data_IF_859978992811
#
_entry.id   IF_859978992811
#
_cell.length_a   1.000
_cell.length_b   1.000
_cell.length_c   1.000
_cell.angle_alpha   90.00
_cell.angle_beta   90.00
_cell.angle_gamma   90.00
#
_symmetry.space_group_name_H-M   'P 1'
#
loop_
_entity.id
_entity.type
_entity.pdbx_description
1 polymer ?
#
# COMPACT_ATOMS: atom_id res chain seq x y z
N UNK A 1 22.06 13.50 -11.95
CA UNK A 1 21.87 14.18 -13.31
C UNK A 1 20.23 14.80 -13.56
N UNK A 2 19.98 15.97 -13.66
CA UNK A 2 18.45 16.50 -13.60
C UNK A 2 17.68 15.62 -14.73
N UNK A 3 16.66 15.38 -14.00
CA UNK A 3 15.70 14.46 -14.87
C UNK A 3 14.14 15.36 -14.98
N UNK A 4 13.37 14.76 -16.00
CA UNK A 4 11.91 15.20 -15.96
C UNK A 4 10.89 14.38 -15.43
N UNK A 5 10.83 14.68 -13.99
CA UNK A 5 9.68 13.37 -13.85
C UNK A 5 7.90 14.13 -13.61
N UNK A 6 7.17 13.20 -14.39
CA UNK A 6 5.80 13.38 -13.77
C UNK A 6 5.11 12.66 -12.50
N UNK A 7 4.66 13.35 -12.11
CA UNK A 7 3.41 12.65 -10.92
C UNK A 7 2.08 12.75 -11.07
N UNK A 8 1.24 11.53 -11.57
CA UNK A 8 0.24 11.44 -11.66
C UNK A 8 -0.73 11.31 -10.30
N UNK A 9 -1.25 12.34 -10.12
CA UNK A 9 -1.96 12.35 -8.53
C UNK A 9 -1.94 13.74 -7.72
N UNK A 10 -2.88 14.29 -7.36
CA UNK A 10 -2.84 15.76 -6.81
C UNK A 10 -2.72 15.64 -5.24
N UNK A 11 -3.30 14.49 -4.99
CA UNK A 11 -3.47 14.08 -3.65
C UNK A 11 -2.53 14.45 -2.43
N UNK A 12 -2.46 13.87 -1.38
CA UNK A 12 -1.25 14.57 -0.33
C UNK A 12 0.10 13.70 -0.45
N UNK A 13 -0.24 12.26 -0.72
CA UNK A 13 1.02 11.36 -0.98
C UNK A 13 1.67 11.96 -2.58
N UNK A 14 1.24 12.46 -2.82
CA UNK A 14 1.66 12.72 -4.80
C UNK A 14 2.22 14.37 -4.62
N UNK A 15 1.49 14.72 -3.49
CA UNK A 15 2.60 16.27 -3.82
C UNK A 15 3.37 15.84 -2.65
N UNK A 16 3.51 15.43 -1.59
CA UNK A 16 5.08 14.83 -1.20
C UNK A 16 6.21 14.02 -1.89
N UNK A 17 5.56 13.23 -2.72
CA UNK A 17 6.68 12.81 -4.16
C UNK A 17 7.27 13.64 -5.04
N UNK A 18 6.21 14.85 -5.15
CA UNK A 18 6.62 16.00 -6.31
C UNK A 18 7.72 16.65 -5.54
N UNK A 19 7.41 17.13 -4.14
CA UNK A 19 8.13 17.68 -3.33
C UNK A 19 9.48 17.47 -3.23
N UNK A 20 9.84 16.22 -2.83
CA UNK A 20 10.62 15.17 -2.81
C UNK A 20 11.73 14.87 -4.18
N UNK A 21 10.96 14.67 -4.75
CA UNK A 21 11.36 14.89 -6.43
C UNK A 21 12.05 16.24 -6.69
N UNK A 22 11.61 17.58 -6.67
CA UNK A 22 11.82 18.60 -6.66
C UNK A 22 13.10 19.24 -5.54
N UNK A 23 13.11 18.80 -4.49
CA UNK A 23 14.40 18.76 -3.41
C UNK A 23 15.42 17.99 -4.51
N UNK A 24 15.37 17.01 -4.88
CA UNK A 24 16.55 16.19 -5.67
C UNK A 24 16.98 17.10 -6.67
N UNK A 25 16.38 18.01 -6.98
CA UNK A 25 16.74 18.73 -8.33
C UNK A 25 15.90 18.06 -9.72
N UNK A 26 15.01 17.71 -9.33
CA UNK A 26 14.48 17.21 -10.68
C UNK A 26 13.37 18.54 -11.32
N UNK A 27 13.14 18.27 -12.38
CA UNK A 27 12.17 18.78 -13.25
C UNK A 27 10.74 18.36 -12.18
N UNK A 28 9.38 19.04 -12.11
CA UNK A 28 8.32 17.81 -11.73
C UNK A 28 7.10 18.28 -12.73
N UNK A 29 5.92 18.03 -13.40
CA UNK A 29 5.16 18.42 -13.20
C UNK A 29 3.83 17.33 -12.56
N UNK A 30 2.73 17.77 -12.14
CA UNK A 30 2.32 17.07 -11.29
C UNK A 30 0.50 16.89 -12.70
N UNK A 31 0.15 15.98 -12.75
CA UNK A 31 -1.07 15.64 -13.42
C UNK A 31 -2.44 15.31 -12.63
N UNK A 32 -3.67 15.78 -12.70
CA UNK A 32 -5.12 15.09 -11.78
C UNK A 32 -6.32 15.14 -12.87
N UNK A 33 -7.23 14.50 -12.97
CA UNK A 33 -8.28 14.20 -13.17
C UNK A 33 -8.66 15.52 -14.05
N UNK A 34 -8.84 16.79 -12.78
CA UNK A 34 -9.16 17.77 -13.01
C UNK A 34 -8.51 19.18 -14.02
N UNK A 35 -7.18 19.13 -14.57
CA UNK A 35 -6.53 19.38 -15.41
C UNK A 35 -7.49 19.22 -16.87
N UNK A 36 -7.57 20.36 -17.73
CA UNK A 36 -7.88 20.50 -19.24
C UNK A 36 -6.42 20.16 -20.16
N UNK A 37 -5.39 20.52 -19.60
CA UNK A 37 -3.84 20.45 -20.24
C UNK A 37 -3.46 18.88 -20.50
N UNK A 38 -2.78 18.68 -21.67
CA UNK A 38 -2.86 17.57 -22.25
C UNK A 38 -1.24 17.79 -21.90
N UNK A 39 -0.77 16.71 -20.58
CA UNK A 39 0.90 16.59 -20.89
C UNK A 39 1.36 15.78 -21.76
N UNK A 40 2.33 15.92 -22.08
CA UNK A 40 3.27 14.86 -23.59
C UNK A 40 4.34 13.91 -22.69
N UNK A 41 3.76 12.60 -22.21
CA UNK A 41 4.35 11.92 -20.93
C UNK A 41 5.48 11.38 -21.30
N UNK A 42 5.42 11.42 -22.92
CA UNK A 42 6.61 11.16 -23.76
C UNK A 42 7.98 12.16 -23.69
N UNK A 43 7.36 12.67 -23.11
CA UNK A 43 9.12 13.89 -22.52
C UNK A 43 9.84 13.64 -21.58
N UNK A 44 9.20 12.87 -20.56
CA UNK A 44 9.43 12.80 -19.03
C UNK A 44 10.55 10.90 -19.23
N UNK A 45 10.85 11.64 -18.31
CA UNK A 45 11.98 10.30 -17.62
C UNK A 45 11.82 9.24 -16.81
N UNK A 46 10.28 9.58 -15.94
CA UNK A 46 9.82 8.79 -15.68
C UNK A 46 8.44 9.28 -14.87
N UNK A 47 7.10 8.38 -14.31
CA UNK A 47 5.81 8.76 -14.29
C UNK A 47 5.67 8.17 -12.79
N UNK A 48 5.31 8.97 -11.80
CA UNK A 48 5.07 8.43 -10.81
C UNK A 48 3.62 8.20 -10.65
N UNK A 49 3.00 7.06 -10.13
CA UNK A 49 1.14 6.87 -10.20
C UNK A 49 1.14 7.38 -8.62
N UNK A 50 0.43 7.97 -8.14
CA UNK A 50 0.30 8.56 -6.49
C UNK A 50 -1.52 8.57 -6.80
N UNK A 51 -1.86 8.15 -7.28
CA UNK A 51 -3.56 7.76 -7.21
C UNK A 51 -4.29 6.30 -6.38
N UNK A 52 -5.23 6.82 -5.81
CA UNK A 52 -6.03 5.27 -5.43
C UNK A 52 -5.65 3.69 -5.87
N UNK A 53 -5.31 2.72 -5.32
CA UNK A 53 -4.74 1.55 -5.98
C UNK A 53 -6.31 1.23 -7.48
N UNK A 54 -7.48 1.60 -7.50
CA UNK A 54 -8.55 1.63 -7.46
C UNK A 54 -8.46 2.25 -8.79
N UNK A 55 -8.23 3.18 -8.70
CA UNK A 55 -7.86 4.37 -9.59
C UNK A 55 -6.88 4.18 -11.17
N UNK A 56 -5.55 3.42 -10.84
CA UNK A 56 -4.35 3.14 -11.82
C UNK A 56 -5.31 2.61 -12.75
N UNK A 57 -6.25 1.96 -13.25
CA UNK A 57 -6.42 1.28 -14.58
C UNK A 57 -7.32 1.88 -15.45
N UNK A 58 -7.93 3.24 -14.92
CA UNK A 58 -8.67 4.37 -15.61
C UNK A 58 -7.47 5.32 -15.90
N UNK A 59 -6.45 5.68 -14.74
CA UNK A 59 -5.39 6.37 -15.02
C UNK A 59 -4.85 6.49 -16.05
N UNK A 60 -4.19 5.06 -15.94
CA UNK A 60 -3.27 4.84 -17.66
C UNK A 60 -3.95 4.75 -18.59
N UNK A 61 -4.87 4.06 -18.86
CA UNK A 61 -5.95 4.47 -19.84
C UNK A 61 -6.39 6.22 -20.19
N UNK A 62 -6.48 6.87 -19.13
CA UNK A 62 -6.26 8.11 -19.71
C UNK A 62 -5.14 9.09 -19.93
N UNK A 63 -3.62 8.47 -19.44
CA UNK A 63 -2.59 9.53 -20.05
C UNK A 63 -1.73 8.43 -20.57
N UNK A 64 -2.16 7.11 -20.69
CA UNK A 64 -1.41 6.81 -22.39
C UNK A 64 0.25 6.80 -22.53
N UNK A 65 0.80 5.98 -21.17
CA UNK A 65 1.89 6.27 -20.95
C UNK A 65 2.91 6.06 -21.75
N UNK A 66 3.91 6.09 -22.51
CA UNK A 66 4.78 5.44 -23.66
C UNK A 66 5.82 4.31 -22.96
N UNK A 67 5.72 2.99 -23.25
CA UNK A 67 6.03 1.70 -22.42
C UNK A 67 7.99 1.99 -22.17
N UNK A 68 8.33 3.13 -23.21
CA UNK A 68 9.58 3.09 -23.03
C UNK A 68 10.37 3.78 -21.43
N UNK A 69 8.87 5.01 -20.93
CA UNK A 69 8.78 5.69 -19.79
C UNK A 69 8.69 4.54 -18.14
N UNK A 70 9.73 5.10 -17.09
CA UNK A 70 9.40 4.21 -16.39
C UNK A 70 8.05 4.34 -15.59
N UNK A 71 7.15 3.55 -14.86
CA UNK A 71 6.22 3.51 -14.15
C UNK A 71 6.31 3.79 -12.67
N UNK A 72 6.92 4.34 -11.82
CA UNK A 72 6.55 4.12 -10.50
C UNK A 72 5.46 4.09 -9.75
N UNK A 73 4.97 3.19 -8.96
CA UNK A 73 3.83 2.74 -8.44
C UNK A 73 3.66 3.15 -7.23
N UNK A 74 3.18 4.13 -6.31
CA UNK A 74 2.99 4.20 -4.99
C UNK A 74 1.76 3.89 -4.43
N UNK A 75 0.69 3.58 -5.51
CA UNK A 75 -0.68 2.83 -4.60
C UNK A 75 -0.16 1.75 -4.48
N UNK A 76 -1.18 1.63 -3.30
CA UNK A 76 -0.66 0.57 -2.35
C UNK A 76 -1.97 -0.38 -2.17
N UNK A 77 -2.56 -1.51 -2.67
CA UNK A 77 -3.50 -2.48 -2.69
C UNK A 77 -3.86 -3.24 -3.95
N UNK A 78 -5.05 -3.98 -4.09
CA UNK A 78 -5.45 -4.82 -4.78
C UNK A 78 -6.08 -4.83 -5.47
N UNK A 79 -6.67 -4.66 -7.09
CA UNK A 79 -7.46 -4.09 -7.90
C UNK A 79 -8.91 -4.88 -7.23
N UNK A 80 -9.84 -4.04 -7.24
CA UNK A 80 -10.92 -4.73 -6.49
C UNK A 80 -11.44 -5.85 -7.85
N UNK A 81 -11.81 -5.46 -9.15
CA UNK A 81 -12.62 -6.16 -10.11
C UNK A 81 -11.84 -7.47 -10.77
N UNK A 82 -10.12 -7.38 -10.60
CA UNK A 82 -9.67 -8.57 -11.34
C UNK A 82 -8.89 -9.22 -10.59
N UNK A 83 -8.42 -8.79 -9.04
CA UNK A 83 -7.80 -9.62 -8.07
C UNK A 83 -6.01 -9.47 -8.44
N UNK A 84 -5.53 -8.04 -9.05
CA UNK A 84 -4.87 -8.02 -9.89
C UNK A 84 -3.77 -6.89 -8.74
N UNK A 85 -2.38 -7.36 -8.49
CA UNK A 85 -1.27 -6.37 -8.11
C UNK A 85 -1.27 -5.41 -8.76
N UNK A 86 -0.55 -4.10 -8.76
CA UNK A 86 -0.40 -2.75 -9.46
C UNK A 86 0.35 -2.86 -10.72
N UNK A 87 1.64 -3.93 -10.16
CA UNK A 87 2.13 -3.81 -11.61
C UNK A 87 1.82 -4.56 -12.65
N UNK A 88 0.99 -6.21 -12.04
CA UNK A 88 0.34 -6.57 -13.12
C UNK A 88 -1.20 -5.64 -14.36
N UNK A 89 -1.19 -4.61 -13.38
CA UNK A 89 -2.49 -3.40 -13.34
C UNK A 89 -1.92 -3.03 -14.57
N UNK A 90 -0.39 -2.22 -14.16
CA UNK A 90 0.33 -1.63 -15.23
C UNK A 90 0.80 -2.45 -16.19
N UNK A 91 1.26 -3.54 -16.85
CA UNK A 91 2.24 -4.37 -17.51
C UNK A 91 0.76 -4.92 -18.50
N UNK A 92 -0.35 -4.81 -18.33
CA UNK A 92 -1.54 -5.53 -18.84
C UNK A 92 -1.97 -4.00 -19.71
N UNK A 93 -2.01 -2.93 -19.09
CA UNK A 93 -2.29 -2.22 -19.85
C UNK A 93 -1.40 -1.15 -20.70
N UNK A 94 -0.27 -1.55 -20.09
CA UNK A 94 0.94 -0.97 -21.51
C UNK A 94 1.86 -1.94 -21.47
N UNK A 95 1.98 -2.50 -21.81
CA UNK A 95 2.75 -4.14 -22.46
C UNK A 95 3.72 -3.31 -22.81
N UNK A 96 4.73 -4.20 -22.15
CA UNK A 96 6.43 -4.12 -21.97
C UNK A 96 6.55 -2.30 -21.25
N UNK A 97 5.88 -2.00 -20.49
CA UNK A 97 6.48 -0.86 -20.06
C UNK A 97 7.02 -1.73 -18.45
N UNK A 98 8.13 -0.72 -17.57
CA UNK A 98 8.68 -1.16 -16.71
C UNK A 98 7.98 -0.82 -15.50
N UNK A 99 7.62 -1.28 -14.56
CA UNK A 99 6.66 -1.28 -13.68
C UNK A 99 7.71 -1.28 -12.38
N UNK A 100 7.73 -0.05 -11.35
CA UNK A 100 8.68 0.30 -10.54
C UNK A 100 7.69 0.38 -9.36
N UNK A 101 7.94 -0.11 -7.68
CA UNK A 101 7.37 0.27 -6.87
C UNK A 101 7.46 0.70 -5.43
N UNK A 102 6.95 1.86 -5.30
CA UNK A 102 7.68 2.29 -3.87
C UNK A 102 6.61 2.21 -2.40
N UNK A 103 7.40 1.82 -1.57
CA UNK A 103 6.57 1.08 -0.35
C UNK A 103 7.41 2.01 0.62
N UNK A 104 6.85 1.74 1.65
CA UNK A 104 7.65 1.66 3.14
C UNK A 104 6.98 2.69 3.92
N UNK A 105 6.98 2.75 5.26
CA UNK A 105 6.95 3.32 6.71
C UNK A 105 6.61 5.33 5.82
N UNK A 106 5.81 5.55 5.61
CA UNK A 106 5.71 7.10 4.82
C UNK A 106 4.20 7.91 5.40
N UNK A 107 4.02 8.71 6.22
CA UNK A 107 3.13 9.71 6.38
C UNK A 107 3.79 10.87 5.38
N UNK A 108 2.75 11.15 4.17
CA UNK A 108 3.00 12.14 3.40
C UNK A 108 2.98 13.77 4.12
N UNK A 109 2.63 13.76 5.45
CA UNK A 109 2.34 15.45 6.49
C UNK A 109 3.64 15.12 6.70
N UNK A 110 4.48 13.85 7.53
CA UNK A 110 6.35 13.80 8.00
C UNK A 110 7.11 14.23 6.71
N UNK A 111 6.49 13.47 5.62
CA UNK A 111 7.65 13.89 4.23
C UNK A 111 7.80 14.95 4.03
N UNK A 112 6.94 16.01 3.71
CA UNK A 112 6.32 17.46 3.58
C UNK A 112 7.17 18.07 4.58
N UNK A 113 7.15 17.89 5.84
CA UNK A 113 8.02 18.58 6.99
C UNK A 113 9.34 18.33 7.29
N UNK A 114 9.90 17.12 6.62
CA UNK A 114 11.20 17.48 6.01
C UNK A 114 11.69 16.15 7.53
N UNK A 115 10.43 15.31 8.31
CA UNK A 115 10.89 14.31 8.97
C UNK A 115 11.83 12.96 8.12
N UNK A 116 12.67 12.48 8.93
CA UNK A 116 13.06 11.29 8.37
C UNK A 116 12.42 10.07 8.11
N UNK A 117 12.92 9.87 7.22
CA UNK A 117 11.65 8.63 5.97
C UNK A 117 12.26 8.01 6.03
N UNK A 118 12.14 6.36 5.78
CA UNK A 118 13.19 5.46 5.05
C UNK A 118 11.65 4.76 3.95
N UNK A 119 12.23 4.26 2.60
CA UNK A 119 11.15 3.65 2.03
C UNK A 119 11.99 2.63 1.18
N UNK A 120 10.99 1.53 0.43
CA UNK A 120 11.64 0.90 -0.76
C UNK A 120 11.19 0.89 -1.79
N UNK A 121 12.69 1.15 -2.90
CA UNK A 121 11.90 1.14 -4.40
C UNK A 121 12.30 -0.31 -4.61
N UNK A 122 11.12 -1.19 -5.67
CA UNK A 122 11.28 -1.92 -6.35
C UNK A 122 11.55 -1.99 -7.89
N UNK A 123 12.00 -2.49 -8.32
CA UNK A 123 12.51 -2.57 -9.72
C UNK A 123 12.29 -4.11 -10.75
N UNK A 124 12.67 -4.51 -11.92
CA UNK A 124 12.69 -5.45 -12.02
C UNK A 124 14.37 -5.79 -12.09
N UNK A 125 15.04 -5.10 -12.00
CA UNK A 125 16.51 -5.34 -11.60
C UNK A 125 17.01 -4.51 -10.58
N UNK A 126 17.72 -5.05 -9.57
CA UNK A 126 18.75 -4.29 -8.31
C UNK A 126 19.45 -2.73 -8.90
N UNK A 127 20.01 -3.21 -10.21
CA UNK A 127 20.63 -2.09 -10.97
C UNK A 127 19.55 -0.34 -11.16
N UNK A 128 18.58 -0.90 -11.82
CA UNK A 128 17.28 -0.17 -12.36
C UNK A 128 16.79 0.24 -10.60
N UNK A 129 16.09 -0.23 -9.84
CA UNK A 129 16.08 0.22 -8.26
C UNK A 129 16.93 1.31 -7.87
N UNK A 130 18.06 0.77 -7.71
CA UNK A 130 19.42 1.58 -7.38
C UNK A 130 20.00 3.38 -8.15
N UNK A 131 19.54 3.25 -9.14
CA UNK A 131 19.66 4.01 -10.31
C UNK A 131 18.31 5.10 -9.94
N UNK A 132 17.15 4.96 -9.44
CA UNK A 132 16.08 5.86 -9.34
C UNK A 132 16.04 6.31 -7.56
N UNK A 133 16.38 4.71 -6.79
CA UNK A 133 16.60 5.03 -5.57
C UNK A 133 17.38 6.31 -5.31
N UNK A 134 18.89 6.07 -5.75
CA UNK A 134 19.99 7.23 -6.01
C UNK A 134 19.12 8.51 -6.43
N UNK A 135 18.59 8.96 -7.32
CA UNK A 135 18.18 9.88 -8.20
C UNK A 135 16.91 10.59 -7.51
N UNK A 136 16.52 9.87 -6.50
CA UNK A 136 15.22 10.59 -5.19
C UNK A 136 15.64 10.48 -4.35
N UNK A 137 16.55 10.28 -3.43
CA UNK A 137 16.93 9.96 -2.29
C UNK A 137 17.21 11.80 -1.84
N UNK A 138 17.02 12.12 -0.91
CA UNK A 138 17.46 12.97 -0.25
C UNK A 138 17.81 12.66 1.85
N UNK A 139 18.63 13.34 2.37
CA UNK A 139 19.07 13.31 3.75
C UNK A 139 18.17 12.80 4.83
N UNK A 140 17.09 13.43 4.32
CA UNK A 140 15.69 12.86 5.60
C UNK A 140 14.73 12.35 5.10
N UNK A 141 15.01 11.81 3.51
CA UNK A 141 13.85 10.80 2.80
C UNK A 141 14.77 9.61 1.92
N UNK A 142 15.05 8.95 2.69
CA UNK A 142 15.87 7.40 2.12
C UNK A 142 15.40 6.52 1.31
N UNK A 143 16.05 6.21 0.29
CA UNK A 143 15.22 4.90 -0.31
C UNK A 143 15.89 4.15 -0.84
N UNK A 144 15.88 3.07 -0.52
CA UNK A 144 16.73 1.55 -0.63
C UNK A 144 16.28 0.58 -1.78
N UNK A 145 16.95 0.23 -2.95
CA UNK A 145 16.54 -0.19 -4.17
C UNK A 145 16.10 -1.99 -3.49
N UNK A 146 15.34 -2.44 -4.27
CA UNK A 146 14.92 -3.78 -3.95
C UNK A 146 14.90 -4.39 -5.85
N UNK A 147 14.84 -5.99 -5.92
CA UNK A 147 14.72 -6.52 -7.62
C UNK A 147 13.62 -7.58 -6.55
N UNK A 148 12.48 -7.28 -5.35
CA UNK A 148 11.75 -7.96 -5.33
C UNK A 148 10.32 -7.05 -4.87
N UNK A 149 9.98 -6.88 -6.36
CA UNK A 149 8.66 -5.93 -6.89
C UNK A 149 7.24 -6.99 -6.07
N UNK A 150 7.53 -7.99 -5.89
CA UNK A 150 5.82 -8.72 -5.82
C UNK A 150 6.04 -8.64 -4.21
N UNK A 151 7.32 -8.69 -3.49
CA UNK A 151 6.90 -8.45 -1.90
C UNK A 151 6.78 -6.87 -1.29
N UNK A 152 7.93 -5.80 -2.28
CA UNK A 152 6.81 -4.72 -1.83
C UNK A 152 5.68 -4.60 -2.46
N UNK A 153 4.87 -4.95 -3.37
CA UNK A 153 3.19 -4.85 -3.20
C UNK A 153 2.57 -5.61 -2.02
N UNK A 154 3.11 -6.59 -2.20
CA UNK A 154 2.21 -7.48 -1.18
C UNK A 154 2.20 -6.94 0.75
N UNK A 155 3.66 -6.53 0.96
CA UNK A 155 3.83 -5.37 1.92
C UNK A 155 2.84 -4.29 2.19
N UNK A 156 3.17 -3.56 1.12
CA UNK A 156 2.28 -2.18 1.13
C UNK A 156 0.35 -2.43 0.75
N UNK A 157 0.36 -3.74 0.06
CA UNK A 157 -1.37 -3.62 0.26
C UNK A 157 -1.82 -4.42 1.01
N UNK A 158 -1.06 -5.56 1.80
CA UNK A 158 -2.00 -5.90 3.11
C UNK A 158 -1.91 -5.79 4.40
N UNK A 159 -1.02 -4.56 4.26
CA UNK A 159 -0.73 -3.80 6.07
C UNK A 159 -2.28 -3.15 6.51
N UNK A 160 -2.50 -2.10 5.03
CA UNK A 160 -3.79 -1.34 5.17
C UNK A 160 -4.95 -2.28 5.89
N UNK A 161 -5.46 -3.81 5.34
CA UNK A 161 -5.96 -4.43 5.92
C UNK A 161 -5.81 -4.44 7.55
N UNK A 162 -4.42 -5.04 7.75
CA UNK A 162 -4.34 -5.17 8.80
C UNK A 162 -4.32 -4.08 9.84
N UNK A 163 -4.17 -3.23 9.22
CA UNK A 163 -4.29 -1.78 10.25
C UNK A 163 -5.83 -1.90 10.38
N UNK A 164 -6.81 -1.98 9.63
CA UNK A 164 -8.26 -2.03 9.95
C UNK A 164 -8.29 -2.90 11.25
N UNK A 165 -8.19 -4.15 11.17
CA UNK A 165 -8.13 -4.89 12.07
C UNK A 165 -7.34 -4.40 13.80
N UNK A 166 -6.48 -4.28 13.47
CA UNK A 166 -5.95 -3.22 14.61
C UNK A 166 -6.84 -2.05 15.34
N UNK A 167 -7.30 -1.54 14.23
CA UNK A 167 -8.48 -0.20 14.70
C UNK A 167 -9.68 -0.53 15.55
N UNK A 168 -10.17 -2.05 14.58
CA UNK A 168 -11.35 -2.49 15.45
C UNK A 168 -10.74 -3.12 16.73
N UNK A 169 -9.85 -3.53 17.11
CA UNK A 169 -9.00 -4.04 18.75
C UNK A 169 -9.48 -3.02 19.44
N UNK A 170 -8.37 -1.77 18.98
CA UNK A 170 -8.05 -0.62 19.69
C UNK A 170 -9.79 0.10 20.23
N UNK A 171 -10.92 0.12 19.03
CA UNK A 171 -11.96 0.72 19.18
C UNK A 171 -12.92 -0.32 19.85
N UNK A 172 -12.79 -1.49 20.24
CA UNK A 172 -13.25 -2.09 21.22
C UNK A 172 -12.75 -2.10 22.64
N UNK A 173 -11.59 -1.68 22.79
CA UNK A 173 -10.93 -1.63 24.21
C UNK A 173 -10.31 -2.90 24.60
N UNK A 174 -9.56 -3.40 23.40
CA UNK A 174 -8.76 -4.79 24.17
C UNK A 174 -7.70 -4.40 24.26
N UNK A 175 -6.84 -3.55 24.14
CA UNK A 175 -5.81 -2.78 25.06
C UNK A 175 -4.56 -3.30 23.75
N UNK A 176 -3.35 -2.88 24.33
CA UNK A 176 -2.11 -2.73 23.47
C UNK A 176 -1.33 -3.96 23.51
N UNK A 177 -1.10 -4.80 24.34
CA UNK A 177 -0.93 -6.59 24.21
C UNK A 177 -1.75 -7.51 23.08
N UNK A 178 -3.49 -7.23 23.23
CA UNK A 178 -3.86 -7.19 21.94
C UNK A 178 -3.69 -7.09 20.69
N UNK A 179 -3.33 -5.47 20.69
CA UNK A 179 -2.79 -4.92 19.47
C UNK A 179 -0.94 -5.44 18.54
N UNK A 180 -0.89 -5.88 19.86
CA UNK A 180 0.62 -6.37 19.64
C UNK A 180 0.36 -7.42 19.53
N UNK A 181 -0.40 -8.17 19.99
CA UNK A 181 -0.31 -9.81 18.98
C UNK A 181 -0.84 -9.67 18.02
N UNK A 182 -2.05 -9.28 17.59
CA UNK A 182 -2.81 -8.54 16.36
C UNK A 182 -1.85 -8.85 15.63
N UNK A 183 -0.83 -7.39 15.41
CA UNK A 183 0.26 -7.30 14.65
C UNK A 183 1.24 -8.21 14.26
N UNK A 184 1.76 -9.30 15.59
CA UNK A 184 2.72 -10.36 14.99
C UNK A 184 1.75 -11.23 13.77
N UNK A 185 0.70 -11.44 14.28
CA UNK A 185 -0.26 -12.89 13.90
C UNK A 185 -0.45 -12.33 12.32
N UNK A 186 -1.04 -11.04 12.38
CA UNK A 186 -0.99 -10.25 10.80
C UNK A 186 -0.11 -10.59 10.26
N UNK A 187 1.15 -10.02 10.77
CA UNK A 187 2.62 -10.22 10.06
C UNK A 187 2.93 -11.62 9.31
N UNK A 188 2.20 -12.52 10.20
CA UNK A 188 2.76 -14.26 10.22
C UNK A 188 1.45 -14.32 8.90
N UNK A 189 0.37 -14.03 8.78
CA UNK A 189 -0.13 -13.94 7.67
C UNK A 189 0.13 -13.27 6.22
N UNK A 190 0.46 -12.31 6.75
CA UNK A 190 1.30 -11.41 5.33
C UNK A 190 2.25 -12.58 5.09
N UNK A 191 3.22 -12.92 5.97
CA UNK A 191 4.45 -13.58 4.76
C UNK A 191 4.18 -15.10 4.46
N UNK A 192 3.14 -15.61 5.23
CA UNK A 192 2.95 -16.61 4.69
C UNK A 192 2.16 -16.78 3.14
N UNK A 193 1.59 -15.77 2.64
CA UNK A 193 0.86 -15.10 1.51
C UNK A 193 1.94 -14.57 0.68
N UNK A 194 2.76 -13.88 1.10
CA UNK A 194 3.98 -13.32 0.44
C UNK A 194 4.80 -14.64 -0.27
N UNK A 195 5.04 -15.09 0.50
CA UNK A 195 6.04 -16.61 0.17
C UNK A 195 5.20 -17.25 -0.74
N UNK A 196 3.70 -17.73 -0.48
CA UNK A 196 3.16 -18.36 -1.61
C UNK A 196 3.03 -17.42 -2.87
N UNK A 197 2.87 -16.44 -2.84
CA UNK A 197 3.60 -15.65 -4.42
C UNK A 197 5.05 -15.21 -4.84
N UNK A 198 5.95 -15.84 -3.81
CA UNK A 198 6.93 -15.58 -4.48
C UNK A 198 7.82 -14.45 -4.31
N UNK A 199 7.73 -14.04 -2.90
CA UNK A 199 7.52 -12.51 -2.23
C UNK A 199 9.12 -13.15 -1.14
N UNK A 200 10.53 -12.46 -0.80
CA UNK A 200 10.98 -12.43 -0.46
C UNK A 200 10.69 -12.26 1.11
N UNK A 201 11.09 -13.61 2.10
CA UNK A 201 11.12 -13.12 3.44
C UNK A 201 11.76 -11.66 3.75
N UNK A 202 12.55 -11.75 3.50
CA UNK A 202 13.94 -10.19 3.77
C UNK A 202 13.20 -9.20 3.17
N UNK A 203 12.12 -8.98 1.93
CA UNK A 203 11.41 -7.59 1.95
C UNK A 203 10.17 -7.31 2.76
N UNK A 204 9.84 -8.92 3.18
CA UNK A 204 8.69 -8.44 3.41
C UNK A 204 8.89 -8.16 5.34
N UNK A 205 10.19 -8.56 5.84
CA UNK A 205 10.48 -7.90 7.40
C UNK A 205 11.14 -7.18 7.17
N UNK A 206 11.50 -5.86 6.26
CA UNK A 206 12.06 -5.07 5.83
C UNK A 206 11.57 -3.36 5.74
N UNK A 207 11.27 -2.42 5.43
CA UNK A 207 10.45 -1.05 5.03
C UNK A 207 9.43 -1.14 4.85
N UNK A 208 8.95 -1.57 3.40
CA UNK A 208 8.39 -2.25 2.77
C UNK A 208 7.02 -3.17 3.24
N UNK A 209 7.15 -4.03 4.16
CA UNK A 209 6.58 -4.78 4.78
C UNK A 209 6.34 -4.43 6.17
N UNK A 210 7.29 -5.46 7.11
CA UNK A 210 6.95 -5.22 9.01
C UNK A 210 7.29 -3.57 9.06
N UNK A 211 8.10 -2.76 8.46
CA UNK A 211 8.48 -1.62 8.97
C UNK A 211 6.77 -0.40 8.50
N UNK A 212 6.58 -0.99 7.45
CA UNK A 212 5.42 0.05 7.13
C UNK A 212 3.86 -0.48 7.67
N UNK A 213 3.78 -1.87 8.02
CA UNK A 213 3.06 -2.79 8.82
C UNK A 213 2.85 -2.10 10.84
N UNK A 214 3.53 -1.52 10.72
CA UNK A 214 4.35 -1.06 12.31
C UNK A 214 3.84 0.49 12.31
N UNK A 215 3.97 0.97 11.47
CA UNK A 215 3.38 2.41 11.60
C UNK A 215 2.03 2.98 10.91
N UNK A 216 1.56 2.10 10.68
CA UNK A 216 0.75 2.07 9.77
C UNK A 216 -0.55 1.48 10.72
N UNK A 217 -0.13 0.20 11.46
CA UNK A 217 -0.96 -0.33 12.84
C UNK A 217 -1.40 0.09 14.31
N UNK A 218 -0.77 1.14 14.27
CA UNK A 218 0.03 2.24 15.93
C UNK A 218 -0.45 3.60 15.36
N UNK A 219 -0.76 3.98 14.24
CA UNK A 219 -1.33 5.48 14.07
C UNK A 219 -2.45 6.11 13.59
N UNK A 220 -3.06 6.92 14.41
CA UNK A 220 -3.95 7.22 13.96
C UNK A 220 -4.79 8.53 12.52
N UNK A 221 -2.82 8.75 12.38
CA UNK A 221 -2.73 9.48 10.79
C UNK A 221 -3.13 8.24 9.66
N UNK A 222 -2.99 6.83 10.33
CA UNK A 222 -3.62 6.00 9.34
C UNK A 222 -5.17 5.68 8.91
N UNK A 223 -5.61 6.00 7.71
CA UNK A 223 -6.66 6.64 7.46
C UNK A 223 -7.67 4.62 7.80
N UNK A 224 -6.89 3.61 7.55
CA UNK A 224 -7.10 2.08 7.62
C UNK A 224 -7.39 2.02 9.03
N UNK A 225 -6.47 2.37 9.82
CA UNK A 225 -6.50 2.19 11.52
C UNK A 225 -7.58 2.94 11.92
N UNK A 226 -8.14 4.38 11.38
CA UNK A 226 -8.99 5.11 12.38
C UNK A 226 -10.20 4.58 11.58
N UNK A 227 -10.32 4.44 10.31
CA UNK A 227 -11.26 3.94 10.21
C UNK A 227 -12.03 2.44 10.70
N UNK A 228 -11.07 1.45 11.15
CA UNK A 228 -11.49 0.41 12.11
C UNK A 228 -11.38 1.11 13.55
N UNK A 229 -10.73 1.62 14.03
CA UNK A 229 -11.28 2.19 15.59
C UNK A 229 -12.98 2.55 15.56
N UNK A 230 -13.25 3.23 13.89
CA UNK A 230 -14.61 4.07 14.65
C UNK A 230 -15.47 2.85 14.04
N UNK A 231 -15.19 1.57 13.75
CA UNK A 231 -15.97 0.53 13.57
C UNK A 231 -16.00 -0.56 14.68
N UNK A 232 -15.10 -0.34 15.16
CA UNK A 232 -14.67 -0.97 16.66
C UNK A 232 -15.62 -0.42 17.69
N UNK A 233 -15.58 1.46 17.76
CA UNK A 233 -16.85 1.69 18.75
C UNK A 233 -18.15 1.74 18.13
N UNK A 234 -18.18 1.04 17.48
CA UNK A 234 -19.62 0.65 17.01
C UNK A 234 -20.45 2.10 15.49
N UNK A 235 -19.61 2.50 14.98
CA UNK A 235 -20.04 2.90 13.66
C UNK A 235 -20.54 2.09 12.72
N UNK A 236 -20.95 2.20 11.86
CA UNK A 236 -21.10 1.25 10.55
C UNK A 236 -20.38 1.71 9.76
N UNK A 237 -19.93 0.59 9.05
CA UNK A 237 -18.82 0.52 7.73
C UNK A 237 -19.52 1.85 7.17
N UNK A 238 -20.83 1.68 6.04
CA UNK A 238 -20.61 2.92 5.33
C UNK A 238 -20.65 4.17 5.88
N UNK A 239 -21.14 4.40 7.26
CA UNK A 239 -20.63 5.37 8.09
C UNK A 239 -19.67 5.99 8.21
N UNK A 240 -18.70 4.85 8.61
CA UNK A 240 -17.12 5.16 9.10
C UNK A 240 -16.39 5.55 7.11
N UNK A 241 -16.76 5.03 6.11
CA UNK A 241 -16.08 5.10 4.93
C UNK A 241 -16.66 6.43 4.63
N UNK A 242 -17.40 7.23 4.67
CA UNK A 242 -18.19 8.27 4.33
C UNK A 242 -17.47 9.01 5.11
N UNK A 243 -17.19 9.70 6.51
CA UNK A 243 -16.53 10.27 7.60
C UNK A 243 -14.61 10.17 6.96
N UNK A 244 -14.48 8.95 5.79
CA UNK A 244 -13.11 8.99 6.02
C UNK A 244 -12.94 10.37 5.17
N UNK A 245 -11.60 10.97 5.39
CA UNK A 245 -11.10 12.15 4.57
C UNK A 245 -9.97 11.57 3.78
N UNK A 246 -10.59 10.57 2.77
CA UNK A 246 -9.85 10.15 1.12
C UNK A 246 -10.20 8.50 1.36
N UNK A 247 -9.36 8.06 0.80
CA UNK A 247 -9.59 6.34 0.33
C UNK A 247 -8.94 5.69 1.26
N UNK A 248 -10.12 4.66 1.84
CA UNK A 248 -9.53 3.48 2.48
C UNK A 248 -9.52 2.80 2.12
N UNK A 249 -8.11 2.18 1.19
CA UNK A 249 -7.61 1.27 0.63
C UNK A 249 -7.72 -0.39 1.00
N UNK A 250 -7.67 -0.29 2.37
CA UNK A 250 -7.85 -1.56 3.02
C UNK A 250 -9.21 -2.35 2.88
N UNK A 251 -10.70 -1.46 2.91
CA UNK A 251 -11.46 -1.50 2.48
C UNK A 251 -12.20 -2.30 1.31
N UNK A 252 -11.43 -1.66 0.25
CA UNK A 252 -11.38 -2.55 -1.12
C UNK A 252 -10.50 -3.55 -0.99
N UNK A 253 -9.56 -3.86 -0.26
CA UNK A 253 -8.33 -5.11 -0.62
C UNK A 253 -8.70 -5.86 0.22
N UNK A 254 -9.82 -5.83 1.64
CA UNK A 254 -9.77 -6.67 2.07
C UNK A 254 -10.40 -7.88 1.20
N UNK A 255 -11.37 -7.62 0.57
CA UNK A 255 -12.08 -8.82 0.36
C UNK A 255 -11.47 -9.77 -0.85
N UNK A 256 -10.53 -8.83 -1.57
CA UNK A 256 -9.96 -9.26 -2.50
C UNK A 256 -8.91 -9.79 -2.05
N UNK A 257 -7.97 -9.55 -1.15
CA UNK A 257 -6.94 -10.27 -0.55
C UNK A 257 -7.21 -11.60 0.14
N UNK A 258 -8.36 -12.12 0.64
CA UNK A 258 -9.07 -13.01 1.44
C UNK A 258 -9.93 -13.97 0.04
N UNK A 259 -10.27 -13.40 -0.81
CA UNK A 259 -10.41 -14.32 -2.31
C UNK A 259 -9.43 -14.96 -2.69
N UNK A 260 -7.99 -14.15 -2.84
CA UNK A 260 -6.56 -14.66 -3.59
C UNK A 260 -6.25 -15.47 -2.47
N UNK A 261 -6.19 -15.64 -0.84
CA UNK A 261 -5.86 -16.41 0.48
C UNK A 261 -6.64 -17.88 -0.15
N UNK A 262 -7.88 -17.95 -0.28
CA UNK A 262 -8.27 -19.01 -0.88
C UNK A 262 -7.85 -19.80 -1.90
N UNK A 263 -8.11 -19.06 -3.20
CA UNK A 263 -7.44 -19.54 -4.09
C UNK A 263 -5.80 -20.12 -4.08
N UNK A 264 -5.05 -19.59 -3.41
CA UNK A 264 -3.82 -19.98 -3.16
C UNK A 264 -3.92 -20.60 -1.65
N UNK A 265 -5.04 -21.49 -1.27
CA UNK A 265 -4.87 -21.93 -0.11
C UNK A 265 -4.24 -21.31 0.60
N UNK A 266 -3.87 -20.56 1.42
CA UNK A 266 -3.20 -19.98 2.43
C UNK A 266 -4.20 -19.11 3.47
N UNK A 267 -3.93 -19.71 4.85
CA UNK A 267 -4.73 -19.34 6.08
C UNK A 267 -4.14 -18.50 6.19
N UNK A 268 -5.68 -17.18 6.36
CA UNK A 268 -5.77 -15.96 6.33
C UNK A 268 -6.88 -15.37 7.40
N UNK A 269 -6.56 -16.09 8.61
CA UNK A 269 -7.97 -15.57 9.42
C UNK A 269 -7.63 -14.27 9.98
N UNK A 270 -7.08 -13.57 9.79
CA UNK A 270 -6.91 -12.12 10.43
C UNK A 270 -7.89 -11.05 9.13
N UNK A 271 -7.52 -11.59 8.01
CA UNK A 271 -7.59 -11.11 6.63
C UNK A 271 -9.53 -11.17 6.26
N UNK A 272 -9.59 -12.45 6.82
CA UNK A 272 -11.17 -12.88 6.50
C UNK A 272 -11.88 -12.34 7.26
N UNK A 273 -11.48 -12.50 8.46
CA UNK A 273 -12.13 -11.60 10.11
C UNK A 273 -12.40 -10.61 9.65
N UNK A 274 -11.63 -8.99 8.71
CA UNK A 274 -11.96 -7.84 8.17
C UNK A 274 -12.51 -7.98 6.86
N UNK A 275 -12.50 -8.69 6.32
CA UNK A 275 -13.57 -8.84 4.96
C UNK A 275 -15.05 -9.74 5.10
N UNK A 276 -15.19 -10.43 6.20
CA UNK A 276 -16.40 -10.60 6.76
C UNK A 276 -16.73 -9.33 7.53
N UNK A 277 -16.51 -8.25 7.98
CA UNK A 277 -16.93 -7.02 8.96
C UNK A 277 -17.17 -5.93 7.68
N UNK A 278 -16.27 -5.88 6.67
CA UNK A 278 -16.14 -5.06 5.84
C UNK A 278 -16.88 -4.90 5.28
N UNK A 279 -17.23 -6.18 4.53
CA UNK A 279 -17.93 -6.48 3.06
C UNK A 279 -19.35 -7.14 3.34
N UNK A 280 -19.12 -7.96 4.29
CA UNK A 280 -20.85 -8.24 4.72
C UNK A 280 -21.30 -8.24 5.53
N UNK A 281 -20.63 -7.20 5.97
CA UNK A 281 -21.64 -6.29 7.73
C UNK A 281 -21.31 -7.40 9.03
N UNK A 282 -20.35 -8.28 8.87
CA UNK A 282 -20.42 -8.87 10.55
C UNK A 282 -20.20 -8.15 11.75
N UNK A 283 -20.75 -8.69 12.46
CA UNK A 283 -20.19 -8.16 14.20
C UNK A 283 -19.00 -8.14 14.68
N UNK A 284 -17.81 -6.69 14.72
CA UNK A 284 -17.02 -7.27 15.01
C UNK A 284 -16.69 -8.21 16.45
N UNK A 285 -17.48 -7.87 17.45
CA UNK A 285 -17.71 -8.98 18.33
C UNK A 285 -17.51 -10.42 18.15
N UNK A 286 -18.17 -10.69 16.99
CA UNK A 286 -18.35 -11.98 16.81
C UNK A 286 -16.94 -12.71 16.42
N UNK A 287 -17.21 -12.20 15.15
CA UNK A 287 -15.20 -12.42 14.35
C UNK A 287 -14.11 -12.35 15.34
N UNK A 288 -14.48 -11.28 16.45
CA UNK A 288 -13.26 -11.66 17.56
C UNK A 288 -13.28 -12.93 17.99
N UNK A 289 -14.75 -13.21 18.68
CA UNK A 289 -14.86 -14.66 19.24
C UNK A 289 -14.26 -15.64 18.13
N UNK A 290 -14.64 -15.60 17.21
CA UNK A 290 -14.23 -16.82 16.44
C UNK A 290 -12.69 -16.63 16.17
N UNK A 291 -12.34 -15.56 16.37
CA UNK A 291 -10.35 -15.29 16.10
C UNK A 291 -10.02 -16.19 17.29
N UNK A 292 -10.49 -15.91 18.97
CA UNK A 292 -9.84 -16.59 20.15
C UNK A 292 -10.00 -17.87 20.03
N UNK A 293 -11.31 -18.02 19.58
CA UNK A 293 -11.85 -19.73 19.43
C UNK A 293 -10.71 -20.68 18.42
N UNK A 294 -10.03 -20.13 17.86
CA UNK A 294 -9.04 -21.04 17.09
C UNK A 294 -8.40 -22.10 17.46
N UNK A 295 -7.97 -22.88 17.71
CA UNK A 295 -7.26 -23.97 18.49
C UNK A 295 -5.71 -23.53 18.52
N UNK A 296 -4.84 -23.37 19.81
CA UNK A 296 -3.45 -23.24 19.99
C UNK A 296 -2.27 -23.72 19.02
N UNK A 297 -2.21 -22.82 18.20
CA UNK A 297 -0.80 -24.02 17.54
C UNK A 297 0.96 -23.54 17.83
N UNK A 298 1.65 -24.05 17.52
CA UNK A 298 3.31 -23.61 17.13
C UNK A 298 3.49 -22.31 16.76
N UNK A 299 4.14 -21.84 17.51
CA UNK A 299 4.19 -20.36 17.04
C UNK A 299 5.03 -20.38 15.46
N UNK A 300 5.95 -20.89 15.18
CA UNK A 300 7.10 -20.90 14.05
C UNK A 300 6.43 -22.46 13.66
N UNK A 301 5.99 -22.45 12.16
CA UNK A 301 6.07 -23.50 11.40
C UNK A 301 6.30 -23.18 10.25
#
# INVERSE_FOLDING_TARGET
MKRRIAVAGSGAWGQALAHVARAAGHEVAMWSRQQSEIIEFASYDAIILAVPAQAVRGVLGRIKPPKAVPLIISAKGIEQQTGKFMNEVVTEIVPGAQAFVLSGPSFAADVVKGLPTAVTLAAPTLAEAGEWAQALTLPMFRIYGSDDVMGVEIGGALKNVLAIACGISDGRGLGDSARAALTTRGFAELTRFGKKLGARPETLTGLAGLGDLLLTCSSHQSRNYSFGLAIGQGTSVSAALAASRGVVEGAYTARVAHDLAMKHEVDMPIVAAVSAIVDQGAEPAEEIARLLARPVREEIR
#
